data_IF_841544219923
#
_entry.id   IF_841544219923
#
_cell.length_a   1.000
_cell.length_b   1.000
_cell.length_c   1.000
_cell.angle_alpha   90.00
_cell.angle_beta   90.00
_cell.angle_gamma   90.00
#
_symmetry.space_group_name_H-M   'P 1'
#
loop_
_entity.id
_entity.type
_entity.pdbx_description
1 polymer ?
#
# COMPACT_ATOMS: atom_id res chain seq x y z
N UNK A 1 -9.47 -23.57 -5.60
CA UNK A 1 -8.71 -23.27 -6.78
C UNK A 1 -7.58 -23.23 -6.29
N UNK A 2 -6.60 -24.84 -6.05
CA UNK A 2 -5.18 -24.93 -5.36
C UNK A 2 -4.31 -23.97 -6.13
N UNK A 3 -3.97 -23.04 -6.11
CA UNK A 3 -2.66 -22.38 -6.08
C UNK A 3 -1.22 -23.36 -6.13
N UNK A 4 -0.72 -23.90 -7.11
CA UNK A 4 0.06 -24.69 -7.16
C UNK A 4 1.54 -23.69 -6.64
N UNK A 5 2.70 -23.69 -6.07
CA UNK A 5 3.57 -23.09 -5.82
C UNK A 5 4.53 -23.05 -7.14
N UNK A 6 4.20 -22.15 -8.07
CA UNK A 6 5.20 -22.00 -9.30
C UNK A 6 6.64 -21.87 -9.17
N UNK A 7 7.33 -22.45 -9.63
CA UNK A 7 8.58 -21.72 -9.52
C UNK A 7 9.10 -20.30 -10.28
N UNK A 8 10.16 -19.84 -9.63
CA UNK A 8 10.26 -18.15 -10.00
C UNK A 8 10.40 -18.25 -11.64
N UNK A 9 11.06 -19.24 -12.49
CA UNK A 9 11.49 -19.53 -13.75
C UNK A 9 9.62 -19.24 -14.21
N UNK A 10 8.73 -19.69 -14.24
CA UNK A 10 7.14 -19.79 -14.44
C UNK A 10 6.76 -18.25 -14.63
N UNK A 11 7.10 -17.61 -13.46
CA UNK A 11 6.62 -16.22 -13.58
C UNK A 11 7.47 -15.03 -14.28
N UNK A 12 8.20 -15.61 -14.77
CA UNK A 12 9.13 -14.47 -16.06
C UNK A 12 8.70 -15.23 -17.46
N UNK A 13 8.28 -16.14 -17.46
CA UNK A 13 7.44 -16.66 -18.30
C UNK A 13 6.29 -16.47 -18.78
N UNK A 14 5.20 -16.79 -17.56
CA UNK A 14 4.16 -16.10 -17.36
C UNK A 14 3.82 -14.76 -17.85
N UNK A 15 4.91 -13.38 -17.62
CA UNK A 15 4.92 -12.32 -17.59
C UNK A 15 5.52 -12.07 -18.74
N UNK A 16 6.35 -12.97 -19.72
CA UNK A 16 6.64 -12.69 -21.29
C UNK A 16 5.24 -13.04 -22.23
N UNK A 17 4.49 -13.78 -21.33
CA UNK A 17 3.37 -14.25 -22.21
C UNK A 17 2.55 -13.29 -22.25
N UNK A 18 2.56 -12.46 -21.21
CA UNK A 18 1.41 -11.57 -21.21
C UNK A 18 1.68 -9.97 -22.19
N UNK A 19 3.71 -9.65 -21.93
CA UNK A 19 3.70 -9.01 -22.66
C UNK A 19 3.49 -8.80 -23.92
N UNK A 20 3.44 -10.07 -24.31
CA UNK A 20 3.41 -10.43 -25.72
C UNK A 20 2.10 -9.97 -26.43
N UNK A 21 1.17 -10.55 -25.55
CA UNK A 21 -0.27 -10.68 -25.82
C UNK A 21 -1.05 -9.52 -25.29
N UNK A 22 -0.14 -8.55 -24.85
CA UNK A 22 -1.38 -7.62 -24.22
C UNK A 22 -2.53 -6.75 -24.97
N UNK A 23 -2.47 -6.47 -26.61
CA UNK A 23 -3.76 -6.22 -27.48
C UNK A 23 -3.70 -7.22 -28.39
N UNK A 24 -4.17 -8.31 -28.02
CA UNK A 24 -4.31 -9.70 -28.69
C UNK A 24 -5.82 -10.18 -27.66
N UNK A 25 -6.81 -9.59 -27.68
CA UNK A 25 -8.00 -10.00 -26.49
C UNK A 25 -8.40 -11.14 -27.19
N UNK A 26 -8.19 -12.00 -27.91
CA UNK A 26 -9.08 -13.38 -28.42
C UNK A 26 -7.92 -14.25 -27.94
N UNK A 27 -6.65 -14.09 -27.12
CA UNK A 27 -5.57 -14.77 -26.32
C UNK A 27 -6.06 -15.18 -24.92
N UNK A 28 -7.01 -14.08 -24.76
CA UNK A 28 -7.70 -14.30 -23.24
C UNK A 28 -9.08 -15.13 -23.27
N UNK A 29 -9.77 -15.11 -24.55
CA UNK A 29 -10.97 -15.75 -24.42
C UNK A 29 -10.77 -16.72 -23.77
N UNK A 30 -11.66 -17.38 -23.30
CA UNK A 30 -12.28 -19.05 -23.18
C UNK A 30 -11.49 -19.13 -21.73
N UNK A 31 -11.77 -18.31 -20.46
CA UNK A 31 -11.25 -18.69 -19.31
C UNK A 31 -9.41 -18.82 -18.80
N UNK A 32 -8.71 -18.20 -20.13
CA UNK A 32 -7.36 -17.97 -19.55
C UNK A 32 -7.09 -16.47 -19.34
N UNK A 33 -7.10 -16.32 -17.91
CA UNK A 33 -6.41 -15.54 -17.12
C UNK A 33 -4.76 -15.01 -17.10
N UNK A 34 -4.84 -14.11 -17.37
CA UNK A 34 -3.35 -13.35 -17.22
C UNK A 34 -2.04 -13.64 -16.06
N UNK A 35 -1.22 -14.16 -16.29
CA UNK A 35 -0.30 -14.83 -15.04
C UNK A 35 -0.26 -13.41 -14.17
N UNK A 36 -0.05 -12.40 -14.23
CA UNK A 36 0.31 -11.18 -13.60
C UNK A 36 -1.19 -11.31 -12.61
N UNK A 37 -2.25 -11.27 -12.98
CA UNK A 37 -3.73 -11.35 -12.12
C UNK A 37 -3.62 -12.64 -11.22
N UNK A 38 -3.70 -13.09 -11.57
CA UNK A 38 -3.32 -14.68 -10.77
C UNK A 38 -2.75 -14.70 -9.73
N UNK A 39 -1.11 -14.50 -10.24
CA UNK A 39 -0.24 -13.79 -8.79
C UNK A 39 0.34 -12.31 -8.38
N UNK A 40 -0.54 -11.96 -8.06
CA UNK A 40 -0.71 -10.36 -7.82
C UNK A 40 -0.16 -10.65 -5.95
N UNK A 41 1.41 -10.23 -6.08
CA UNK A 41 1.87 -10.56 -4.84
C UNK A 41 1.95 -9.39 -3.93
N UNK A 42 1.37 -9.96 -3.01
CA UNK A 42 1.17 -9.76 -1.71
C UNK A 42 0.35 -8.18 -1.65
N UNK A 43 -0.67 -7.87 -2.35
CA UNK A 43 -1.83 -6.87 -3.01
C UNK A 43 -2.13 -6.18 -1.72
N UNK A 44 -2.84 -7.07 -0.98
CA UNK A 44 -3.49 -6.37 0.31
C UNK A 44 -2.50 -5.66 1.63
N UNK A 45 -0.94 -5.88 1.72
CA UNK A 45 -0.53 -4.97 2.56
C UNK A 45 -0.32 -3.78 1.92
N UNK A 46 0.20 -3.63 0.63
CA UNK A 46 0.55 -2.44 -0.10
C UNK A 46 -1.00 -1.88 -0.58
N UNK A 47 -1.83 -1.92 -0.34
CA UNK A 47 -3.35 -1.66 -0.33
C UNK A 47 -3.62 -0.75 1.03
N UNK A 48 -3.71 -1.40 1.78
CA UNK A 48 -4.05 -0.92 3.31
C UNK A 48 -3.10 0.29 3.44
N UNK A 49 -1.60 0.08 3.20
CA UNK A 49 -0.66 0.69 3.11
C UNK A 49 -0.95 2.38 2.90
N UNK A 50 -1.74 2.53 1.08
CA UNK A 50 -2.00 3.33 0.39
C UNK A 50 -3.31 4.10 1.20
N UNK A 51 -4.16 3.45 1.43
CA UNK A 51 -5.25 3.72 2.24
C UNK A 51 -5.27 4.42 3.41
N UNK A 52 -3.71 4.14 4.40
CA UNK A 52 -3.51 4.48 5.41
C UNK A 52 -2.99 6.01 5.23
N UNK A 53 -1.59 5.95 3.78
CA UNK A 53 -0.72 7.44 3.49
C UNK A 53 -2.47 8.36 2.87
N UNK A 54 -3.76 7.60 2.48
CA UNK A 54 -4.42 8.46 1.64
C UNK A 54 -5.38 8.97 3.06
N UNK A 55 -5.50 8.27 4.04
CA UNK A 55 -6.35 8.90 5.49
C UNK A 55 -5.54 9.81 6.13
N UNK A 56 -4.39 9.61 6.00
CA UNK A 56 -3.31 10.56 6.93
C UNK A 56 -3.23 11.88 6.59
N UNK A 57 -3.51 11.99 4.53
CA UNK A 57 -3.09 13.08 3.94
C UNK A 57 -4.28 14.31 3.91
N UNK A 58 -5.50 13.49 4.80
CA UNK A 58 -6.97 14.26 5.04
C UNK A 58 -6.74 15.18 6.22
N UNK A 59 -6.11 14.84 7.27
CA UNK A 59 -5.89 15.50 8.47
C UNK A 59 -5.53 16.76 8.11
N UNK A 60 -4.61 17.25 6.91
CA UNK A 60 -3.90 18.55 7.08
C UNK A 60 -4.66 19.76 6.08
N UNK A 61 -6.22 18.99 5.33
CA UNK A 61 -6.70 19.59 4.65
C UNK A 61 -7.82 19.81 5.93
N UNK A 62 -7.94 18.85 7.27
CA UNK A 62 -9.58 19.22 8.13
C UNK A 62 -8.67 20.85 9.12
N UNK A 63 -7.31 20.96 8.79
CA UNK A 63 -6.67 21.87 9.65
C UNK A 63 -7.06 23.07 8.60
N UNK A 64 -6.45 23.22 7.39
CA UNK A 64 -6.54 24.28 7.11
C UNK A 64 -8.24 25.16 7.09
N UNK A 65 -9.07 24.20 6.69
CA UNK A 65 -10.28 24.26 6.78
C UNK A 65 -10.85 24.81 8.31
N UNK A 66 -10.21 24.43 9.47
CA UNK A 66 -11.00 24.74 10.82
C UNK A 66 -9.47 26.24 10.82
N UNK A 67 -8.71 26.39 10.46
CA UNK A 67 -7.97 27.09 10.82
C UNK A 67 -8.27 28.96 10.00
N UNK A 68 -9.07 28.54 8.74
CA UNK A 68 -9.64 29.80 7.44
C UNK A 68 -11.09 29.92 8.91
N UNK A 69 -11.90 28.88 9.65
CA UNK A 69 -12.52 29.41 10.25
C UNK A 69 -12.36 30.27 11.71
N UNK A 70 -10.60 30.52 12.16
CA UNK A 70 -10.28 30.60 13.00
C UNK A 70 -9.73 32.17 13.42
N UNK A 71 -10.37 33.07 13.13
CA UNK A 71 -10.33 34.28 13.17
C UNK A 71 -10.70 34.53 14.62
N UNK A 72 -10.39 33.66 15.69
CA UNK A 72 -10.62 33.74 17.28
C UNK A 72 -9.61 33.20 17.95
N UNK A 73 -9.20 33.65 18.77
CA UNK A 73 -7.67 33.72 19.69
C UNK A 73 -7.76 31.99 20.59
N UNK A 74 -8.46 31.77 20.75
CA UNK A 74 -8.68 30.68 21.18
C UNK A 74 -8.22 29.27 21.28
N UNK A 75 -7.99 28.84 20.17
CA UNK A 75 -7.92 27.34 19.45
C UNK A 75 -5.79 26.91 19.28
N UNK A 76 -5.42 27.86 20.03
CA UNK A 76 -4.13 27.58 20.09
C UNK A 76 -3.61 26.07 20.46
N UNK A 77 -3.83 25.69 22.02
CA UNK A 77 -3.64 24.75 22.57
C UNK A 77 -4.42 23.54 22.14
N UNK A 78 -5.03 23.45 21.36
CA UNK A 78 -5.78 22.14 20.82
C UNK A 78 -5.29 21.89 19.26
N UNK A 79 -4.78 22.80 18.71
CA UNK A 79 -3.52 22.58 17.49
C UNK A 79 -2.08 21.60 17.79
N UNK A 80 -2.19 22.25 19.03
CA UNK A 80 -0.73 21.69 19.50
C UNK A 80 -0.70 20.06 19.89
N UNK A 81 -2.00 19.61 20.23
CA UNK A 81 -2.32 18.52 21.10
C UNK A 81 -3.06 18.10 20.05
N UNK A 82 -3.46 18.11 19.33
CA UNK A 82 -3.69 17.48 17.50
C UNK A 82 -2.30 17.01 17.08
N UNK A 83 -1.53 18.06 16.83
CA UNK A 83 -0.34 18.24 15.91
C UNK A 83 0.58 16.76 16.86
N UNK A 84 0.73 17.16 18.41
CA UNK A 84 1.61 15.78 18.84
C UNK A 84 1.31 14.13 18.54
N UNK A 85 -0.56 14.84 19.46
CA UNK A 85 -1.26 12.68 18.65
C UNK A 85 -0.36 12.76 17.10
N UNK A 86 -0.65 13.09 16.07
CA UNK A 86 -0.03 13.42 14.55
C UNK A 86 1.40 12.36 14.88
N UNK A 87 2.28 13.21 15.73
CA UNK A 87 3.63 13.20 15.59
C UNK A 87 3.59 11.85 16.04
N UNK A 88 2.93 11.20 17.20
CA UNK A 88 3.13 10.09 17.93
C UNK A 88 2.46 8.52 16.61
N UNK A 89 1.50 8.85 16.16
CA UNK A 89 0.50 8.32 15.50
C UNK A 89 1.67 7.89 14.16
N UNK A 90 2.34 8.94 13.63
CA UNK A 90 3.21 8.77 12.61
C UNK A 90 4.59 7.71 12.64
N UNK A 91 5.03 8.06 14.22
CA UNK A 91 6.41 7.87 14.52
C UNK A 91 5.91 6.16 14.84
N UNK A 92 4.60 6.02 15.92
CA UNK A 92 4.41 4.45 15.70
C UNK A 92 4.30 3.96 14.97
N UNK A 93 3.45 3.74 13.56
CA UNK A 93 2.92 3.45 12.48
C UNK A 93 4.17 3.59 11.47
N UNK A 94 5.20 4.23 11.43
CA UNK A 94 6.46 4.51 11.06
C UNK A 94 7.42 3.30 11.37
N UNK A 95 7.65 3.03 12.73
CA UNK A 95 8.41 2.00 13.30
C UNK A 95 7.38 0.54 13.42
N UNK A 96 6.35 0.25 13.22
CA UNK A 96 5.75 -0.92 13.22
C UNK A 96 6.40 -1.73 11.40
N UNK A 97 6.16 -0.19 10.69
CA UNK A 97 6.24 -0.40 9.28
C UNK A 97 7.76 -0.95 8.89
N UNK A 98 8.80 -0.14 9.24
CA UNK A 98 9.99 -0.73 9.37
C UNK A 98 10.66 -1.75 9.99
N UNK A 99 10.07 -2.26 11.46
CA UNK A 99 10.14 -3.84 12.42
C UNK A 99 10.01 -4.65 10.89
N UNK A 100 8.63 -4.50 10.83
CA UNK A 100 8.02 -5.11 9.86
C UNK A 100 8.82 -5.85 8.80
N UNK A 101 9.51 -4.76 7.86
CA UNK A 101 10.52 -4.65 6.68
C UNK A 101 11.68 -5.45 6.92
N UNK A 102 12.13 -4.93 7.68
CA UNK A 102 13.88 -5.41 8.38
C UNK A 102 13.46 -6.94 8.37
N UNK A 103 12.13 -7.28 9.54
CA UNK A 103 12.21 -8.75 9.70
C UNK A 103 11.78 -9.72 8.53
N UNK A 104 11.31 -9.02 7.24
CA UNK A 104 10.71 -9.43 6.29
C UNK A 104 12.04 -9.68 5.66
N UNK A 105 12.71 -9.08 5.54
CA UNK A 105 14.42 -8.82 4.91
C UNK A 105 15.02 -10.04 5.21
N UNK A 106 15.13 -10.06 6.75
CA UNK A 106 16.05 -10.89 7.53
C UNK A 106 15.22 -12.69 7.68
N UNK A 107 13.88 -13.01 7.22
CA UNK A 107 13.24 -13.82 7.30
C UNK A 107 13.74 -14.32 5.99
N UNK A 108 13.77 -13.53 4.68
CA UNK A 108 13.83 -13.73 3.50
C UNK A 108 15.12 -14.20 2.88
N UNK A 109 16.44 -13.63 3.62
CA UNK A 109 17.60 -14.23 3.49
C UNK A 109 17.92 -15.30 3.85
N UNK A 110 16.57 -16.07 4.86
CA UNK A 110 17.41 -17.70 5.71
C UNK A 110 16.48 -18.48 4.78
N UNK A 111 16.20 -18.35 3.53
CA UNK A 111 15.60 -19.35 2.68
C UNK A 111 16.40 -19.22 1.60
#
# INVERSE_FOLDING_TARGET
MKTEKKNNDQHIEDFEEWQDNQYNPGHYLGGKVPGNLLNSGRTKIVGFFLIGIGLMTMIPFVFIIINEFKNDENLLPIEYVLRFIQMLGFGAFSSVMIINGIRKIISGVKN
#
